data_IF_845088317491
#
_entry.id   IF_845088317491
#
_cell.length_a   1.000
_cell.length_b   1.000
_cell.length_c   1.000
_cell.angle_alpha   90.00
_cell.angle_beta   90.00
_cell.angle_gamma   90.00
#
_symmetry.space_group_name_H-M   'P 1'
#
loop_
_entity.id
_entity.type
_entity.pdbx_description
1 polymer ?
#
# COMPACT_ATOMS: atom_id res chain seq x y z
N UNK A 1 20.30 -1.55 -13.64
CA UNK A 1 19.90 -0.70 -14.12
C UNK A 1 21.63 -0.37 -14.43
N UNK A 2 22.14 0.94 -15.20
CA UNK A 2 23.60 1.13 -15.43
C UNK A 2 23.70 2.15 -14.84
N UNK A 3 23.07 2.93 -14.42
CA UNK A 3 23.73 4.40 -13.84
C UNK A 3 22.42 4.24 -12.15
N UNK A 4 22.78 5.31 -10.99
CA UNK A 4 21.65 5.47 -10.13
C UNK A 4 20.84 6.15 -10.71
N UNK A 5 19.47 6.07 -9.56
CA UNK A 5 18.51 6.62 -9.66
C UNK A 5 18.75 7.85 -8.61
N UNK A 6 18.38 9.24 -9.04
CA UNK A 6 18.16 9.91 -8.17
C UNK A 6 16.57 10.85 -8.47
N UNK A 7 16.35 11.01 -7.16
CA UNK A 7 14.95 11.80 -6.65
C UNK A 7 15.23 13.52 -5.89
N UNK A 8 14.25 13.88 -6.74
CA UNK A 8 14.02 15.08 -6.14
C UNK A 8 13.53 15.36 -4.77
N UNK A 9 13.20 14.58 -3.88
CA UNK A 9 12.55 14.91 -2.68
C UNK A 9 11.94 13.06 -2.52
N UNK A 10 11.90 13.19 -0.90
CA UNK A 10 11.30 12.58 0.19
C UNK A 10 10.14 13.08 -0.20
N UNK A 11 8.98 11.77 0.15
CA UNK A 11 7.91 12.49 0.03
C UNK A 11 7.04 11.08 1.28
N UNK A 12 5.96 11.50 2.14
CA UNK A 12 5.17 10.26 2.85
C UNK A 12 3.93 11.23 2.73
N UNK A 13 2.94 10.44 2.26
CA UNK A 13 1.27 10.19 2.02
C UNK A 13 0.63 9.05 3.16
N UNK A 14 -0.05 9.72 3.77
CA UNK A 14 -1.00 8.52 4.78
C UNK A 14 -2.81 9.04 3.85
N UNK A 15 -3.34 7.99 3.91
CA UNK A 15 -4.59 8.31 3.42
C UNK A 15 -5.07 7.09 4.33
N UNK A 16 -6.27 7.69 4.91
CA UNK A 16 -7.28 7.36 5.74
C UNK A 16 -8.91 7.55 5.23
N UNK A 17 -9.53 5.81 4.73
CA UNK A 17 -10.62 6.43 3.98
C UNK A 17 -11.42 5.24 4.89
N UNK A 18 -12.81 5.93 4.84
CA UNK A 18 -13.43 5.16 6.06
C UNK A 18 -15.05 4.66 4.45
N UNK A 19 -15.29 3.71 4.29
CA UNK A 19 -16.47 2.92 3.38
C UNK A 19 -17.46 2.69 3.94
N UNK A 20 -18.78 2.90 3.62
CA UNK A 20 -19.93 2.31 4.70
C UNK A 20 -20.08 1.32 3.58
N UNK A 21 -20.65 0.21 4.53
CA UNK A 21 -20.98 -1.40 3.78
C UNK A 21 -22.66 -0.75 3.13
N UNK A 22 -23.19 -0.65 1.94
CA UNK A 22 -24.58 -0.45 1.79
C UNK A 22 -25.39 -1.83 2.43
N UNK A 23 -26.77 -1.10 2.57
CA UNK A 23 -27.72 -2.36 3.05
C UNK A 23 -27.93 -3.69 2.46
N UNK A 24 -27.96 -4.91 3.16
CA UNK A 24 -28.00 -6.19 2.95
C UNK A 24 -27.38 -6.11 1.86
N UNK A 25 -25.87 -5.91 1.97
CA UNK A 25 -24.20 -6.67 1.90
C UNK A 25 -23.48 -6.55 3.04
N UNK A 26 -22.65 -7.68 3.19
CA UNK A 26 -21.53 -8.12 4.10
C UNK A 26 -20.17 -8.56 3.35
N UNK A 27 -19.14 -8.12 4.33
CA UNK A 27 -17.33 -8.66 3.57
C UNK A 27 -17.58 -10.14 3.37
N UNK A 28 -17.03 -10.37 2.22
CA UNK A 28 -16.74 -11.92 2.05
C UNK A 28 -15.67 -11.99 2.19
N UNK A 29 -14.94 -10.95 1.69
CA UNK A 29 -13.06 -10.70 1.54
C UNK A 29 -12.43 -10.00 1.31
N UNK A 30 -11.84 -9.48 2.45
CA UNK A 30 -11.00 -8.02 2.71
C UNK A 30 -9.38 -8.57 2.31
N UNK A 31 -8.35 -7.79 1.49
CA UNK A 31 -7.33 -8.10 1.34
C UNK A 31 -6.53 -8.75 2.65
N UNK A 32 -5.51 -8.87 2.94
CA UNK A 32 -4.20 -9.15 4.08
C UNK A 32 -3.94 -7.56 4.34
N UNK A 33 -3.15 -7.25 5.84
CA UNK A 33 -2.65 -6.48 6.29
C UNK A 33 -1.36 -6.41 5.52
N UNK A 34 -0.50 -5.50 4.95
CA UNK A 34 0.66 -5.74 4.59
C UNK A 34 1.56 -4.80 5.74
N UNK A 35 3.32 -4.88 5.82
CA UNK A 35 3.83 -4.04 5.89
C UNK A 35 5.09 -3.95 5.67
N UNK A 36 5.95 -3.38 4.47
CA UNK A 36 6.83 -3.53 3.89
C UNK A 36 7.69 -2.52 4.32
N UNK A 37 8.83 -2.57 4.76
CA UNK A 37 10.08 -2.09 5.33
C UNK A 37 11.85 -1.97 4.87
N UNK A 38 11.85 -1.19 3.75
CA UNK A 38 13.23 -1.93 3.76
C UNK A 38 14.07 -0.27 3.21
N UNK A 39 15.43 -0.24 3.37
CA UNK A 39 16.20 0.90 3.51
C UNK A 39 15.80 2.63 3.36
N UNK A 40 14.95 2.43 2.44
CA UNK A 40 14.50 3.49 1.14
C UNK A 40 13.40 3.76 1.02
N UNK A 41 12.42 3.02 1.81
CA UNK A 41 10.74 3.35 1.71
C UNK A 41 10.68 2.23 2.58
N UNK A 42 9.12 2.50 3.16
CA UNK A 42 8.18 1.48 4.13
C UNK A 42 6.81 1.97 3.00
N UNK A 43 5.73 0.85 3.15
CA UNK A 43 4.84 0.71 2.31
C UNK A 43 3.90 -0.14 3.42
N UNK A 44 2.69 0.42 3.89
CA UNK A 44 2.00 -0.15 5.20
C UNK A 44 0.17 0.05 4.32
N UNK A 45 -0.29 -0.96 4.22
CA UNK A 45 -1.72 -1.32 4.24
C UNK A 45 -2.44 -1.67 5.63
N UNK A 46 -3.35 -1.11 6.12
CA UNK A 46 -4.21 -1.76 7.35
C UNK A 46 -5.36 -2.00 6.92
N UNK A 47 -6.40 -2.77 7.07
CA UNK A 47 -7.98 -3.07 6.89
C UNK A 47 -8.61 -3.20 8.02
N UNK A 48 -9.46 -2.55 8.44
CA UNK A 48 -10.19 -2.88 9.40
C UNK A 48 -11.71 -2.66 9.43
N UNK A 49 -12.60 -3.76 9.70
CA UNK A 49 -14.34 -3.46 9.80
C UNK A 49 -14.53 -3.76 11.20
N UNK A 50 -15.53 -2.93 11.17
CA UNK A 50 -16.31 -1.79 12.10
C UNK A 50 -17.36 -2.08 11.83
N UNK A 51 -18.42 -3.01 12.33
CA UNK A 51 -20.16 -3.32 12.32
C UNK A 51 -20.25 -2.52 10.71
N UNK A 52 -20.90 -1.64 10.23
CA UNK A 52 -21.18 -1.52 8.36
C UNK A 52 -20.16 -0.60 7.80
N UNK A 53 -18.99 -0.16 8.72
CA UNK A 53 -17.97 0.76 8.41
C UNK A 53 -16.56 -0.32 7.69
N UNK A 54 -15.71 -0.43 6.78
CA UNK A 54 -14.59 -0.60 6.33
C UNK A 54 -13.45 0.41 6.52
N UNK A 55 -12.53 0.82 8.02
CA UNK A 55 -11.97 1.47 7.09
C UNK A 55 -10.32 0.89 7.19
N UNK A 56 -9.98 1.81 5.85
CA UNK A 56 -8.81 1.39 4.62
C UNK A 56 -7.36 2.45 5.02
N UNK A 57 -6.21 1.98 5.59
CA UNK A 57 -5.17 3.01 5.88
C UNK A 57 -4.14 2.52 4.84
N UNK A 58 -3.91 3.28 4.50
CA UNK A 58 -2.69 3.70 3.41
C UNK A 58 -1.15 4.56 3.85
N UNK A 59 -0.02 4.03 4.61
CA UNK A 59 1.15 5.22 5.00
C UNK A 59 2.12 4.37 3.67
N UNK A 60 2.60 5.04 2.49
CA UNK A 60 3.84 5.32 2.21
C UNK A 60 4.80 6.55 1.70
N UNK A 61 6.03 5.63 2.55
CA UNK A 61 7.26 6.79 2.72
C UNK A 61 8.14 6.55 1.61
N UNK A 62 9.04 7.73 0.75
CA UNK A 62 9.69 6.79 0.21
C UNK A 62 11.41 8.43 0.89
N UNK A 63 12.29 7.43 1.88
CA UNK A 63 13.04 8.24 2.25
C UNK A 63 14.51 8.44 2.04
N UNK A 64 14.38 8.16 0.94
CA UNK A 64 16.43 8.73 0.03
C UNK A 64 15.89 9.60 -1.18
N UNK A 65 17.19 9.68 -1.60
CA UNK A 65 16.94 10.70 -2.51
C UNK A 65 18.04 10.14 -3.86
N UNK A 66 19.02 8.78 -3.27
CA UNK A 66 19.39 8.15 -4.70
C UNK A 66 19.28 6.35 -4.03
N UNK A 67 18.79 5.44 -5.47
CA UNK A 67 18.79 4.33 -5.17
C UNK A 67 19.58 3.59 -6.19
N UNK A 68 20.89 3.42 -5.53
CA UNK A 68 22.21 2.59 -6.20
C UNK A 68 21.80 1.83 -7.48
N UNK A 69 22.77 1.39 -7.90
CA UNK A 69 22.71 0.13 -9.44
C UNK A 69 22.41 -1.14 -8.14
N UNK A 70 22.80 -1.44 -7.33
CA UNK A 70 22.76 -2.47 -6.72
C UNK A 70 21.31 -2.73 -6.34
N UNK A 71 20.62 -1.77 -5.35
CA UNK A 71 19.41 -1.85 -4.86
C UNK A 71 18.34 -1.71 -5.79
N UNK A 72 18.48 -1.57 -6.93
CA UNK A 72 17.55 -1.08 -8.04
C UNK A 72 16.69 -2.71 -8.23
N UNK A 73 17.01 -3.88 -7.96
CA UNK A 73 16.40 -4.78 -8.28
C UNK A 73 15.39 -4.86 -7.11
N UNK A 74 15.81 -4.86 -5.82
CA UNK A 74 14.60 -4.60 -4.64
C UNK A 74 13.97 -3.36 -4.47
N UNK A 75 14.79 -2.25 -5.07
CA UNK A 75 13.50 -0.94 -5.20
C UNK A 75 12.47 -1.51 -6.24
N UNK A 76 13.00 -2.17 -7.22
CA UNK A 76 11.49 -2.50 -8.79
C UNK A 76 10.91 -3.44 -7.61
N UNK A 77 11.25 -4.52 -7.05
CA UNK A 77 10.46 -5.53 -6.73
C UNK A 77 9.83 -4.60 -5.74
N UNK A 78 10.22 -3.86 -4.63
CA UNK A 78 9.17 -2.78 -3.70
C UNK A 78 7.78 -2.31 -4.92
N UNK A 79 8.46 -1.24 -5.36
CA UNK A 79 7.78 -1.23 -6.36
C UNK A 79 6.52 -1.86 -7.21
N UNK A 80 6.70 -2.88 -7.52
CA UNK A 80 5.96 -3.82 -7.98
C UNK A 80 5.37 -4.31 -7.25
N UNK A 81 5.74 -4.52 -6.05
CA UNK A 81 4.82 -5.15 -4.80
C UNK A 81 3.33 -4.02 -4.68
N UNK A 82 3.78 -2.64 -4.36
CA UNK A 82 3.22 -1.98 -3.86
C UNK A 82 1.90 -1.67 -4.99
N UNK A 83 2.39 -1.89 -6.46
CA UNK A 83 1.13 -1.82 -7.63
C UNK A 83 0.60 -2.77 -7.64
N UNK A 84 1.12 -4.26 -6.99
CA UNK A 84 -0.33 -5.18 -6.60
C UNK A 84 -1.05 -5.17 -5.69
N UNK A 85 -0.06 -4.44 -4.42
CA UNK A 85 -1.24 -4.55 -3.65
C UNK A 85 -2.58 -3.33 -3.70
N UNK A 86 -2.11 -2.10 -4.56
CA UNK A 86 -2.88 -1.04 -4.77
C UNK A 86 -4.26 -1.42 -5.84
N UNK A 87 -3.79 -2.56 -6.35
CA UNK A 87 -4.93 -3.53 -7.34
C UNK A 87 -5.89 -4.59 -6.39
N UNK A 88 -5.63 -4.54 -5.18
CA UNK A 88 -5.98 -5.59 -4.17
C UNK A 88 -7.80 -5.30 -4.26
N UNK A 89 -8.59 -6.01 -3.76
CA UNK A 89 -10.04 -5.76 -3.89
C UNK A 89 -10.96 -6.12 -2.36
N UNK A 90 -11.42 -5.58 -2.00
CA UNK A 90 -12.67 -5.69 -1.27
C UNK A 90 -13.97 -5.93 -1.92
N UNK A 91 -14.22 -7.62 -1.88
CA UNK A 91 -15.44 -8.41 -2.14
C UNK A 91 -16.66 -8.07 -1.04
N UNK A 92 -17.65 -7.83 -1.67
CA UNK A 92 -18.81 -7.69 -0.99
C UNK A 92 -20.09 -8.62 -2.18
N UNK A 93 -20.86 -9.50 -1.04
CA UNK A 93 -22.16 -10.49 -1.22
C UNK A 93 -23.05 -9.75 -0.47
N UNK A 94 -23.91 -9.86 -1.04
CA UNK A 94 -25.49 -9.70 -0.65
C UNK A 94 -25.39 -10.72 0.49
N UNK A 95 -26.61 -10.46 1.45
CA UNK A 95 -26.65 -11.16 2.56
C UNK A 95 -27.79 -12.44 2.48
#
# INVERSE_FOLDING_TARGET
>A
RRFPMYFYSQYCTQNIIEITIPEGYKVERIPDDINLVLPFGSYRVKYSVEKDIIKYERYYKFNTFEISKEEYSSFKEFIERIAQEDTQEIILIQK
#
